data_IF_213547313594
#
_entry.id   IF_213547313594
#
_cell.length_a   1.000
_cell.length_b   1.000
_cell.length_c   1.000
_cell.angle_alpha   90.00
_cell.angle_beta   90.00
_cell.angle_gamma   90.00
#
_symmetry.space_group_name_H-M   'P 1'
#
loop_
_entity.id
_entity.type
_entity.pdbx_description
1 polymer ?
#
# COMPACT_ATOMS: atom_id res chain seq x y z
N UNK A 1 7.55 19.64 -12.14
CA UNK A 1 6.84 19.38 -13.48
C UNK A 1 6.96 17.54 -13.06
N UNK A 2 5.77 17.01 -13.87
CA UNK A 2 6.14 15.37 -13.76
C UNK A 2 7.08 14.95 -15.44
N UNK A 3 7.74 13.51 -14.75
CA UNK A 3 8.13 12.79 -16.04
C UNK A 3 7.85 11.84 -15.73
N UNK A 4 7.22 10.94 -16.78
CA UNK A 4 7.25 9.40 -17.10
C UNK A 4 7.98 9.13 -18.49
N UNK A 5 8.59 7.37 -17.73
CA UNK A 5 9.28 7.19 -18.96
C UNK A 5 10.10 5.72 -18.64
N UNK A 6 10.21 4.77 -19.67
CA UNK A 6 10.97 3.39 -20.01
C UNK A 6 12.78 3.60 -19.45
N UNK A 7 13.35 3.02 -18.66
CA UNK A 7 14.82 2.95 -18.35
C UNK A 7 14.71 2.39 -19.69
N UNK A 8 16.16 2.82 -20.37
CA UNK A 8 17.38 2.65 -20.63
C UNK A 8 18.94 2.41 -20.12
N UNK A 9 19.30 2.89 -19.39
CA UNK A 9 20.44 3.08 -18.42
C UNK A 9 20.16 3.47 -16.91
N UNK A 10 20.99 2.77 -15.98
CA UNK A 10 20.68 2.27 -15.07
C UNK A 10 22.84 3.48 -14.32
N UNK A 11 23.15 4.24 -14.03
CA UNK A 11 24.19 4.52 -13.23
C UNK A 11 24.22 4.20 -11.60
N UNK A 12 25.37 3.42 -11.53
CA UNK A 12 25.83 3.78 -9.93
C UNK A 12 25.21 4.69 -8.93
N UNK A 13 24.91 4.54 -7.70
CA UNK A 13 24.85 5.59 -6.81
C UNK A 13 26.36 5.77 -6.25
N UNK A 14 26.39 7.01 -6.33
CA UNK A 14 27.95 7.73 -5.73
C UNK A 14 27.39 8.85 -4.81
N UNK A 15 28.09 9.23 -3.74
CA UNK A 15 28.51 10.56 -2.91
C UNK A 15 29.54 11.70 -3.95
N UNK A 16 28.59 12.28 -3.96
CA UNK A 16 29.27 13.91 -4.22
C UNK A 16 29.19 15.23 -3.40
N UNK A 17 30.42 15.79 -2.99
CA UNK A 17 30.50 16.87 -2.37
C UNK A 17 30.26 18.21 -2.67
N UNK A 18 29.19 18.80 -2.37
CA UNK A 18 28.41 19.91 -2.72
C UNK A 18 28.51 20.98 -1.56
N UNK A 19 28.66 22.29 -1.64
CA UNK A 19 28.56 23.36 -1.20
C UNK A 19 27.72 23.27 0.17
N UNK A 20 26.88 22.58 0.47
CA UNK A 20 25.87 22.14 1.55
C UNK A 20 26.47 20.79 1.99
N UNK A 21 26.87 20.49 1.61
CA UNK A 21 27.94 19.14 2.20
C UNK A 21 27.58 18.15 1.46
N UNK A 22 27.60 16.39 1.71
CA UNK A 22 27.90 15.42 0.37
C UNK A 22 26.38 14.74 0.86
N UNK A 23 26.12 14.48 -0.47
CA UNK A 23 24.98 13.98 -1.09
C UNK A 23 24.81 13.12 -2.00
N UNK A 24 24.34 11.67 -1.67
CA UNK A 24 24.31 10.74 -2.50
C UNK A 24 23.59 10.87 -4.02
N UNK A 25 23.94 10.66 -5.37
CA UNK A 25 23.50 10.93 -6.67
C UNK A 25 23.68 9.46 -7.31
N UNK A 26 22.70 9.46 -8.32
CA UNK A 26 22.71 8.35 -9.29
C UNK A 26 21.73 9.17 -10.88
N UNK A 27 21.94 8.48 -11.74
CA UNK A 27 21.75 9.35 -13.12
C UNK A 27 21.05 7.76 -13.69
N UNK A 28 20.17 8.10 -14.28
CA UNK A 28 19.09 6.74 -15.59
C UNK A 28 18.83 7.77 -16.70
N UNK A 29 18.51 7.18 -17.40
CA UNK A 29 18.00 7.73 -18.83
C UNK A 29 16.65 6.96 -18.87
N UNK A 30 15.92 7.97 -19.77
CA UNK A 30 14.77 7.39 -19.90
C UNK A 30 14.13 7.71 -21.69
N UNK A 31 13.56 6.70 -22.23
CA UNK A 31 12.56 6.80 -23.17
C UNK A 31 11.27 7.42 -22.88
N UNK A 32 11.16 8.99 -22.63
CA UNK A 32 10.07 9.42 -22.34
C UNK A 32 8.69 8.99 -22.99
N UNK A 33 7.68 9.08 -22.45
CA UNK A 33 6.77 8.55 -23.22
C UNK A 33 5.47 9.77 -23.74
N UNK A 34 5.32 10.15 -24.79
CA UNK A 34 5.04 11.38 -25.87
C UNK A 34 3.79 12.17 -25.45
N UNK A 35 2.86 11.16 -25.10
CA UNK A 35 1.89 12.28 -24.69
C UNK A 35 2.14 13.41 -23.13
N UNK A 36 3.06 13.40 -22.76
CA UNK A 36 3.52 14.65 -21.62
C UNK A 36 4.25 15.08 -22.54
N UNK A 37 5.00 14.70 -23.50
CA UNK A 37 6.12 15.89 -24.07
C UNK A 37 5.45 16.64 -25.17
N UNK A 38 3.80 16.38 -25.76
CA UNK A 38 3.33 17.44 -26.10
C UNK A 38 2.70 18.70 -25.52
N UNK A 39 2.35 18.16 -23.95
CA UNK A 39 2.13 19.23 -22.97
C UNK A 39 3.33 20.00 -22.57
N UNK A 40 4.19 19.75 -22.42
CA UNK A 40 5.53 20.03 -22.21
C UNK A 40 5.96 21.30 -23.40
N UNK A 41 6.25 20.86 -24.44
CA UNK A 41 6.14 21.25 -25.51
C UNK A 41 5.54 22.55 -25.47
N UNK A 42 4.02 22.81 -25.29
CA UNK A 42 3.08 23.77 -25.33
C UNK A 42 3.42 24.88 -24.14
N UNK A 43 4.29 24.50 -22.90
CA UNK A 43 4.79 25.38 -21.93
C UNK A 43 6.30 25.97 -22.28
N UNK A 44 7.00 25.34 -23.78
CA UNK A 44 7.88 26.16 -23.73
C UNK A 44 8.17 27.04 -24.98
N UNK A 45 6.90 26.60 -25.93
CA UNK A 45 6.95 27.34 -27.62
C UNK A 45 6.59 28.88 -27.40
N UNK A 46 6.55 29.51 -26.24
CA UNK A 46 6.18 30.96 -26.52
C UNK A 46 7.78 31.25 -26.15
N UNK A 47 8.62 31.00 -26.37
CA UNK A 47 10.01 31.92 -26.76
C UNK A 47 11.09 31.12 -27.69
N UNK A 48 11.31 30.65 -28.73
CA UNK A 48 11.94 30.01 -29.24
C UNK A 48 12.27 29.99 -31.26
N UNK A 49 12.10 30.59 -31.78
CA UNK A 49 12.38 30.51 -33.41
C UNK A 49 13.36 29.72 -33.50
N UNK A 50 12.88 28.32 -33.54
CA UNK A 50 14.39 27.53 -34.19
C UNK A 50 13.48 26.52 -34.57
N UNK A 51 13.31 25.96 -36.15
CA UNK A 51 13.28 24.69 -36.10
C UNK A 51 13.80 23.94 -36.31
N UNK A 52 13.84 23.37 -35.06
CA UNK A 52 14.89 21.49 -34.92
C UNK A 52 13.73 20.73 -34.56
N UNK A 53 13.27 19.24 -35.25
CA UNK A 53 12.33 18.53 -35.67
C UNK A 53 12.87 17.30 -34.59
N UNK A 54 12.61 17.80 -33.38
CA UNK A 54 12.85 16.62 -32.69
C UNK A 54 12.37 15.51 -32.66
N UNK A 55 13.10 14.65 -33.18
CA UNK A 55 12.19 13.11 -33.07
C UNK A 55 12.43 12.05 -31.88
N UNK A 56 11.59 11.09 -31.59
CA UNK A 56 11.23 10.76 -30.51
C UNK A 56 12.12 9.39 -29.94
N UNK A 57 13.44 9.62 -30.46
CA UNK A 57 14.62 8.42 -30.67
C UNK A 57 15.78 8.76 -29.46
N UNK A 58 16.04 10.23 -28.85
CA UNK A 58 17.24 10.05 -27.47
C UNK A 58 16.56 9.81 -26.31
N UNK A 59 16.85 8.75 -25.13
CA UNK A 59 16.99 9.12 -24.45
C UNK A 59 17.21 10.80 -23.40
N UNK A 60 16.46 10.94 -22.51
CA UNK A 60 16.19 12.18 -21.58
C UNK A 60 17.20 11.49 -20.39
N UNK A 61 18.12 12.30 -19.85
CA UNK A 61 18.90 11.91 -19.07
C UNK A 61 18.04 12.61 -17.50
N UNK A 62 18.21 11.45 -15.96
CA UNK A 62 17.32 12.03 -14.86
C UNK A 62 18.48 11.66 -14.22
N UNK A 63 18.79 12.78 -13.21
CA UNK A 63 19.02 12.68 -11.96
C UNK A 63 19.12 12.94 -10.87
N UNK A 64 18.94 11.31 -9.96
CA UNK A 64 17.95 11.41 -8.38
C UNK A 64 18.96 11.61 -7.51
N UNK A 65 18.42 12.15 -6.76
CA UNK A 65 19.00 12.42 -5.25
C UNK A 65 19.00 12.16 -4.33
N UNK A 66 19.68 11.70 -3.39
CA UNK A 66 19.57 11.00 -1.85
C UNK A 66 18.81 10.29 -1.62
N UNK A 67 17.71 9.98 -1.37
CA UNK A 67 16.94 8.35 -1.20
C UNK A 67 15.85 8.17 -2.56
N UNK A 68 16.33 9.09 -3.44
CA UNK A 68 15.93 8.42 -4.54
C UNK A 68 16.85 8.59 -5.80
N UNK A 69 17.85 8.46 -5.10
CA UNK A 69 19.65 7.62 -5.63
C UNK A 69 19.33 6.20 -5.46
N UNK A 70 19.65 6.42 -3.96
CA UNK A 70 18.96 4.97 -3.66
C UNK A 70 18.35 3.83 -3.96
N UNK A 71 17.41 4.29 -5.35
CA UNK A 71 16.23 3.38 -5.71
C UNK A 71 17.32 2.95 -6.68
N UNK A 72 18.65 2.73 -7.33
CA UNK A 72 18.88 2.01 -8.60
C UNK A 72 19.45 0.80 -7.47
N UNK A 73 19.36 0.77 -6.80
CA UNK A 73 19.73 -0.89 -6.33
C UNK A 73 18.66 -1.90 -6.67
N UNK A 74 17.17 -1.41 -7.55
CA UNK A 74 15.92 -2.36 -7.70
C UNK A 74 15.92 -1.48 -8.66
N UNK A 75 16.41 -0.58 -9.56
CA UNK A 75 15.51 -0.52 -10.85
C UNK A 75 16.61 -0.98 -12.18
N UNK A 76 15.70 -1.63 -12.71
CA UNK A 76 16.96 -1.91 -13.73
C UNK A 76 16.08 -1.48 -15.79
N UNK A 77 16.63 -2.28 -16.82
CA UNK A 77 16.45 -1.55 -17.84
C UNK A 77 15.35 -1.95 -18.25
N UNK A 78 14.49 -1.38 -18.64
CA UNK A 78 13.34 -1.91 -19.12
C UNK A 78 11.73 -2.00 -18.41
N UNK A 79 12.35 -0.99 -17.03
CA UNK A 79 11.48 -0.42 -16.26
C UNK A 79 10.26 0.16 -16.94
N UNK A 80 9.58 1.19 -16.12
CA UNK A 80 8.97 2.36 -16.31
C UNK A 80 9.51 3.29 -14.85
N UNK A 81 9.40 4.63 -15.03
CA UNK A 81 9.58 5.64 -14.06
C UNK A 81 8.40 6.36 -14.29
N UNK A 82 8.05 6.92 -12.92
CA UNK A 82 7.33 8.04 -12.74
C UNK A 82 8.12 9.33 -11.87
N UNK A 83 8.19 10.43 -12.36
CA UNK A 83 9.14 11.01 -11.14
C UNK A 83 8.11 12.69 -11.04
N UNK A 84 7.62 13.02 -10.20
CA UNK A 84 6.92 13.84 -9.42
C UNK A 84 7.57 15.10 -8.98
N UNK A 85 7.10 16.31 -9.25
CA UNK A 85 8.12 17.63 -9.64
C UNK A 85 9.76 17.94 -9.64
N UNK A 86 9.71 16.86 -10.47
CA UNK A 86 11.09 17.25 -11.71
C UNK A 86 11.05 19.04 -11.79
N UNK A 87 12.68 19.02 -11.70
CA UNK A 87 12.93 20.41 -12.23
C UNK A 87 13.57 20.40 -13.43
N UNK A 88 13.61 20.57 -14.70
CA UNK A 88 13.86 20.66 -15.37
C UNK A 88 15.45 21.77 -15.95
N UNK A 89 16.35 21.22 -16.17
CA UNK A 89 17.26 22.13 -16.84
C UNK A 89 17.75 21.69 -18.03
N UNK A 90 18.57 23.03 -19.00
CA UNK A 90 19.59 22.80 -19.70
C UNK A 90 21.07 22.70 -19.71
N UNK A 91 21.25 21.77 -20.24
CA UNK A 91 23.18 21.15 -20.14
C UNK A 91 23.67 21.24 -21.42
N UNK A 92 24.90 21.69 -21.94
CA UNK A 92 25.24 21.58 -23.25
C UNK A 92 24.50 21.04 -24.12
N UNK A 93 23.29 22.35 -24.64
CA UNK A 93 22.03 22.15 -25.20
C UNK A 93 21.09 20.87 -25.41
N UNK A 94 21.54 19.92 -24.03
CA UNK A 94 20.53 18.74 -24.01
C UNK A 94 19.55 19.09 -22.42
N UNK A 95 18.04 18.65 -23.00
CA UNK A 95 17.16 18.59 -21.47
C UNK A 95 17.95 17.18 -20.95
N UNK A 96 17.73 18.18 -19.28
CA UNK A 96 18.21 17.31 -18.34
C UNK A 96 17.24 17.50 -17.20
N UNK A 97 16.60 16.69 -16.43
CA UNK A 97 15.75 16.66 -15.46
C UNK A 97 16.35 15.79 -13.88
N UNK A 98 16.06 16.85 -13.14
CA UNK A 98 16.94 16.43 -11.36
C UNK A 98 15.39 15.69 -10.44
N UNK A 99 15.66 15.41 -9.38
CA UNK A 99 14.33 14.91 -8.83
C UNK A 99 14.85 15.97 -7.11
N UNK A 100 13.53 16.97 -6.98
CA UNK A 100 14.00 17.64 -5.94
C UNK A 100 13.90 17.44 -4.61
N UNK A 101 14.06 17.98 -4.20
CA UNK A 101 12.97 18.33 -2.28
C UNK A 101 10.94 18.33 -3.09
N UNK A 102 10.27 17.71 -2.27
CA UNK A 102 8.88 17.99 -2.91
C UNK A 102 8.80 16.71 -3.99
N UNK A 103 9.66 16.54 -4.99
CA UNK A 103 10.07 15.49 -5.57
C UNK A 103 9.66 14.22 -4.90
N UNK A 104 8.72 13.13 -5.59
CA UNK A 104 8.79 11.86 -5.37
C UNK A 104 9.11 11.20 -6.69
N UNK A 105 9.86 9.84 -6.56
CA UNK A 105 9.79 9.01 -6.97
C UNK A 105 8.91 7.57 -7.36
N UNK A 106 8.13 6.89 -8.29
CA UNK A 106 7.89 5.72 -8.40
C UNK A 106 8.45 4.78 -9.86
N UNK A 107 8.40 3.24 -9.42
CA UNK A 107 8.78 2.47 -10.13
C UNK A 107 7.66 1.49 -10.42
N UNK A 108 7.66 1.42 -12.15
CA UNK A 108 6.40 0.59 -12.33
C UNK A 108 5.14 1.19 -12.13
N UNK A 109 4.50 2.38 -12.02
CA UNK A 109 3.68 3.74 -11.48
C UNK A 109 2.36 2.83 -12.46
N UNK A 110 2.19 1.63 -13.30
CA UNK A 110 1.35 1.07 -13.64
C UNK A 110 0.78 -0.10 -12.86
N UNK A 111 1.93 -0.80 -11.93
CA UNK A 111 1.96 -1.58 -11.36
C UNK A 111 0.43 -1.21 -9.75
N UNK A 112 -0.64 -1.31 -9.37
CA UNK A 112 -1.16 -0.91 -8.66
C UNK A 112 -1.30 -1.57 -7.07
N UNK A 113 -0.55 -1.30 -6.34
CA UNK A 113 -0.04 -2.10 -5.32
C UNK A 113 -0.95 -2.01 -4.08
N UNK A 114 -1.90 -2.63 -3.25
CA UNK A 114 -2.29 -2.37 -2.15
C UNK A 114 -1.57 -2.09 -0.97
N UNK A 115 -2.47 -1.07 -0.54
CA UNK A 115 -1.62 -0.54 1.05
C UNK A 115 -1.21 -2.02 2.24
N UNK A 116 -1.99 -2.66 2.06
CA UNK A 116 -1.65 -4.01 2.92
C UNK A 116 -0.60 -4.37 2.49
N UNK A 117 -0.53 -4.52 1.44
CA UNK A 117 0.86 -5.48 0.68
C UNK A 117 2.08 -4.61 1.32
N UNK A 118 2.42 -3.23 1.20
CA UNK A 118 3.35 -2.35 2.00
C UNK A 118 3.42 -2.32 3.22
N UNK A 119 2.83 -2.65 4.11
CA UNK A 119 2.41 -3.39 4.87
C UNK A 119 3.16 -4.86 6.12
N UNK A 120 2.54 -5.52 4.88
CA UNK A 120 3.72 -6.73 4.63
C UNK A 120 4.47 -7.16 4.39
N UNK A 121 5.26 -6.27 3.11
CA UNK A 121 6.69 -5.76 2.84
C UNK A 121 7.21 -5.46 4.04
N UNK A 122 7.32 -4.38 4.70
CA UNK A 122 7.75 -3.47 5.57
C UNK A 122 7.76 -4.59 6.76
N UNK A 123 7.10 -5.42 6.90
CA UNK A 123 7.15 -6.68 8.17
C UNK A 123 8.07 -7.77 8.00
N UNK A 124 8.07 -8.32 6.88
CA UNK A 124 8.38 -9.59 5.75
C UNK A 124 8.59 -9.44 4.51
N UNK A 125 8.94 -9.38 3.63
CA UNK A 125 8.86 -9.32 2.08
C UNK A 125 8.33 -10.95 1.78
N UNK A 126 8.61 -11.71 2.39
CA UNK A 126 8.56 -13.34 1.75
C UNK A 126 6.84 -13.47 2.55
N UNK A 127 6.80 -12.71 3.37
CA UNK A 127 4.94 -12.89 3.66
C UNK A 127 4.51 -12.52 2.41
N UNK A 128 4.37 -11.43 1.75
CA UNK A 128 3.57 -11.38 0.61
C UNK A 128 3.63 -11.98 -0.35
N UNK A 129 4.86 -12.63 -0.51
CA UNK A 129 5.07 -13.82 -1.79
C UNK A 129 4.32 -14.95 -1.28
N UNK A 130 4.66 -15.20 0.03
CA UNK A 130 3.39 -16.55 0.48
C UNK A 130 2.14 -16.07 0.36
N UNK A 131 1.26 -14.86 0.94
CA UNK A 131 0.04 -14.97 0.28
C UNK A 131 -0.06 -14.50 -1.14
N UNK A 132 0.51 -14.63 -1.76
CA UNK A 132 0.39 -14.94 -3.52
C UNK A 132 0.17 -15.99 -3.85
N UNK A 133 0.59 -17.01 -3.00
CA UNK A 133 0.62 -18.61 -3.48
C UNK A 133 -0.43 -19.42 -2.63
N UNK A 134 -1.65 -18.58 -1.67
CA UNK A 134 -2.14 -19.47 -0.95
C UNK A 134 -3.73 -18.42 -0.66
N UNK A 135 -4.97 -18.32 -0.53
CA UNK A 135 -5.75 -18.15 -0.19
C UNK A 135 -5.84 -17.35 1.63
N UNK A 136 -6.65 -16.91 1.87
CA UNK A 136 -6.64 -16.34 3.05
C UNK A 136 -6.88 -17.33 4.26
N UNK A 137 -5.96 -17.77 5.23
CA UNK A 137 -6.07 -19.56 6.16
C UNK A 137 -7.64 -18.76 7.02
N UNK A 138 -8.26 -20.53 6.74
CA UNK A 138 -8.96 -20.30 7.47
C UNK A 138 -8.73 -20.57 9.13
N UNK A 139 -8.44 -19.37 9.78
CA UNK A 139 -7.37 -19.52 11.56
C UNK A 139 -8.32 -18.42 12.51
N UNK A 140 -8.96 -18.90 13.00
CA UNK A 140 -10.33 -18.10 14.28
C UNK A 140 -9.63 -16.82 14.05
N UNK A 141 -8.27 -16.24 14.95
CA UNK A 141 -7.85 -14.63 14.85
C UNK A 141 -8.26 -14.41 13.67
N UNK A 142 -8.42 -14.30 12.51
CA UNK A 142 -9.02 -13.91 11.36
C UNK A 142 -10.20 -13.81 11.40
N UNK A 143 -10.96 -14.32 11.65
CA UNK A 143 -12.82 -14.59 11.65
C UNK A 143 -12.81 -13.53 12.71
N UNK A 144 -12.13 -13.77 13.63
CA UNK A 144 -12.45 -12.68 14.98
C UNK A 144 -12.52 -10.91 14.85
N UNK A 145 -11.51 -11.15 13.68
CA UNK A 145 -10.61 -10.07 13.40
C UNK A 145 -11.67 -9.04 12.01
N UNK A 146 -12.26 -10.17 10.69
CA UNK A 146 -13.48 -9.81 10.34
C UNK A 146 -14.84 -8.97 11.41
N UNK A 147 -15.22 -10.12 12.39
CA UNK A 147 -16.63 -9.71 13.19
C UNK A 147 -16.17 -8.35 13.74
N UNK A 148 -14.71 -8.03 14.82
CA UNK A 148 -14.84 -6.56 14.89
C UNK A 148 -14.16 -5.32 13.92
N UNK A 149 -14.05 -5.90 12.54
CA UNK A 149 -13.95 -5.20 11.91
C UNK A 149 -15.30 -4.01 11.38
N UNK A 150 -15.94 -5.53 10.88
CA UNK A 150 -17.59 -5.15 10.59
C UNK A 150 -18.85 -3.84 11.30
N UNK A 151 -18.24 -4.89 12.80
CA UNK A 151 -18.92 -4.05 13.94
C UNK A 151 -18.37 -2.50 14.18
N UNK A 152 -16.62 -2.12 13.83
CA UNK A 152 -16.73 -1.49 13.92
C UNK A 152 -17.30 -0.10 13.18
N UNK A 153 -17.18 -0.49 12.12
CA UNK A 153 -18.07 0.03 10.84
C UNK A 153 -19.86 0.49 10.94
N UNK A 154 -20.19 -1.08 11.69
CA UNK A 154 -21.70 -0.60 12.17
C UNK A 154 -21.77 0.49 13.32
N UNK A 155 -21.03 0.55 13.86
CA UNK A 155 -20.94 1.35 15.72
C UNK A 155 -20.71 2.81 15.04
N UNK A 156 -19.54 2.87 13.72
CA UNK A 156 -19.47 4.35 13.56
C UNK A 156 -20.65 4.59 12.57
N UNK A 157 -21.57 3.63 11.90
CA UNK A 157 -22.91 4.15 11.08
C UNK A 157 -24.04 4.48 12.06
N UNK A 158 -23.68 4.12 13.74
CA UNK A 158 -24.19 4.67 14.90
C UNK A 158 -25.68 3.72 15.03
N UNK A 159 -25.16 2.32 14.74
CA UNK A 159 -26.56 0.84 14.85
C UNK A 159 -25.82 0.47 16.48
N UNK A 160 -26.74 -0.12 17.27
CA UNK A 160 -26.33 -0.64 18.28
C UNK A 160 -25.32 -1.82 18.38
N UNK A 161 -24.81 -1.39 19.06
CA UNK A 161 -23.14 -2.80 19.61
C UNK A 161 -23.93 -4.00 19.70
N UNK A 162 -24.92 -4.64 20.21
CA UNK A 162 -25.54 -5.68 20.61
C UNK A 162 -26.09 -6.44 19.27
N UNK A 163 -26.61 -5.48 18.52
CA UNK A 163 -27.46 -6.16 17.62
C UNK A 163 -26.14 -6.05 16.28
N UNK A 164 -25.50 -5.54 15.93
CA UNK A 164 -24.69 -5.11 15.18
C UNK A 164 -23.51 -6.60 15.50
N UNK A 165 -23.45 -6.67 16.89
CA UNK A 165 -22.82 -8.58 17.23
C UNK A 165 -23.34 -9.26 16.69
N UNK A 166 -24.87 -9.22 16.81
CA UNK A 166 -25.00 -10.77 17.03
C UNK A 166 -25.43 -10.74 15.28
N UNK A 167 -25.19 -9.78 14.50
CA UNK A 167 -25.56 -10.13 13.00
C UNK A 167 -24.40 -10.43 12.89
N UNK A 168 -23.29 -10.01 12.85
CA UNK A 168 -21.67 -10.36 12.57
C UNK A 168 -22.01 -11.75 12.73
N UNK A 169 -21.54 -12.27 14.01
CA UNK A 169 -21.41 -13.73 14.48
C UNK A 169 -22.43 -14.67 13.77
N UNK A 170 -23.34 -14.18 12.86
CA UNK A 170 -24.69 -14.58 12.33
C UNK A 170 -24.00 -15.14 11.01
N UNK A 171 -23.75 -13.78 10.23
CA UNK A 171 -22.68 -13.96 8.45
C UNK A 171 -21.74 -14.89 8.78
N UNK A 172 -20.82 -14.88 9.58
CA UNK A 172 -19.81 -15.78 9.87
C UNK A 172 -19.62 -17.45 10.18
N UNK A 173 -21.13 -17.61 10.44
CA UNK A 173 -21.23 -18.63 11.34
C UNK A 173 -20.82 -20.02 10.65
N UNK A 174 -20.74 -20.00 9.36
CA UNK A 174 -20.37 -21.04 8.58
C UNK A 174 -18.82 -21.79 9.37
N UNK A 175 -17.69 -20.43 8.88
CA UNK A 175 -16.53 -20.38 9.07
C UNK A 175 -15.93 -20.59 10.80
N UNK A 176 -16.98 -20.40 12.09
CA UNK A 176 -16.94 -20.88 13.32
C UNK A 176 -17.17 -21.82 13.46
N UNK A 177 -18.15 -22.82 12.71
CA UNK A 177 -18.46 -23.94 13.34
C UNK A 177 -17.40 -24.70 12.07
N UNK A 178 -16.71 -24.33 11.06
CA UNK A 178 -15.87 -25.12 10.66
C UNK A 178 -14.39 -25.29 11.38
N UNK A 179 -14.15 -24.20 12.00
CA UNK A 179 -13.11 -24.08 13.50
C UNK A 179 -13.48 -24.59 14.71
N UNK A 180 -14.80 -25.47 14.72
CA UNK A 180 -15.37 -25.88 16.12
C UNK A 180 -15.34 -24.87 17.13
N UNK A 181 -15.52 -23.80 16.97
CA UNK A 181 -16.02 -22.64 17.66
C UNK A 181 -17.66 -22.28 18.08
N UNK A 182 -18.31 -22.38 18.85
CA UNK A 182 -19.70 -21.50 19.54
C UNK A 182 -19.45 -20.49 19.53
N UNK A 183 -21.03 -19.82 18.99
CA UNK A 183 -21.40 -18.57 18.83
C UNK A 183 -21.54 -17.74 20.51
N UNK A 184 -21.26 -18.36 21.12
CA UNK A 184 -21.35 -17.66 22.80
C UNK A 184 -20.24 -17.40 23.38
N UNK A 185 -18.93 -18.40 23.28
CA UNK A 185 -17.55 -18.08 23.74
C UNK A 185 -17.10 -16.81 22.56
N UNK A 186 -17.85 -16.78 21.06
CA UNK A 186 -17.11 -15.69 19.90
C UNK A 186 -17.95 -14.70 20.80
N UNK A 187 -19.37 -14.50 20.86
CA UNK A 187 -20.19 -13.32 21.11
C UNK A 187 -18.95 -12.53 22.40
N UNK A 188 -18.79 -13.62 23.53
CA UNK A 188 -18.06 -12.50 24.77
C UNK A 188 -16.60 -12.26 24.63
N UNK A 189 -16.01 -12.69 23.57
CA UNK A 189 -14.95 -12.35 23.34
C UNK A 189 -14.93 -10.75 22.19
N UNK A 190 -15.50 -10.93 21.28
CA UNK A 190 -15.97 -10.04 20.52
C UNK A 190 -16.62 -8.97 20.99
N UNK A 191 -17.42 -9.07 22.13
CA UNK A 191 -17.82 -7.95 22.97
C UNK A 191 -16.43 -7.32 23.74
N UNK A 192 -16.29 -7.42 23.95
CA UNK A 192 -15.11 -7.06 24.50
C UNK A 192 -14.10 -5.88 23.85
N UNK A 193 -13.87 -6.35 22.49
CA UNK A 193 -13.72 -5.84 21.54
C UNK A 193 -14.29 -4.87 21.04
N UNK A 194 -16.16 -4.85 21.03
CA UNK A 194 -16.95 -4.05 20.29
C UNK A 194 -17.02 -2.71 21.86
N UNK A 195 -17.18 -3.30 23.00
CA UNK A 195 -17.42 -2.39 24.15
C UNK A 195 -16.08 -1.27 23.93
N UNK A 196 -14.58 -1.77 23.59
CA UNK A 196 -13.70 -0.97 23.75
C UNK A 196 -13.89 0.25 22.49
N UNK A 197 -14.54 -0.21 21.32
CA UNK A 197 -14.92 0.80 20.48
C UNK A 197 -16.02 1.83 21.13
N UNK A 198 -16.87 1.10 21.66
CA UNK A 198 -18.01 1.96 21.77
C UNK A 198 -17.52 3.02 22.64
N UNK A 199 -17.02 2.85 23.84
CA UNK A 199 -16.22 3.50 24.45
C UNK A 199 -14.86 4.79 23.87
N UNK A 200 -14.49 4.36 23.71
CA UNK A 200 -13.63 5.40 22.44
C UNK A 200 -14.74 6.13 21.56
N UNK A 201 -15.14 5.51 20.93
CA UNK A 201 -16.40 6.73 20.13
C UNK A 201 -17.15 7.50 20.65
N UNK A 202 -17.41 7.24 22.34
CA UNK A 202 -18.02 7.39 22.94
C UNK A 202 -17.56 9.09 23.66
N UNK A 203 -16.07 8.79 23.62
CA UNK A 203 -14.96 9.95 24.16
C UNK A 203 -14.64 10.98 23.22
N UNK A 204 -14.37 10.34 21.70
CA UNK A 204 -14.34 11.23 20.62
C UNK A 204 -15.46 12.78 20.36
N UNK A 205 -16.94 11.81 20.48
CA UNK A 205 -17.96 12.86 20.45
C UNK A 205 -18.47 14.39 21.22
N UNK A 206 -17.08 13.89 22.36
CA UNK A 206 -17.26 15.13 23.27
C UNK A 206 -16.32 16.51 22.54
N UNK A 207 -15.75 16.55 21.67
CA UNK A 207 -14.61 17.64 21.28
C UNK A 207 -15.20 18.54 19.97
N UNK A 208 -15.77 18.23 18.97
CA UNK A 208 -16.00 18.48 17.87
C UNK A 208 -17.36 17.72 17.42
N UNK A 209 -17.76 18.29 16.07
CA UNK A 209 -18.94 17.33 14.84
C UNK A 209 -17.82 17.07 14.06
N UNK A 210 -17.19 15.93 14.72
CA UNK A 210 -16.38 15.09 13.60
C UNK A 210 -17.32 14.05 12.75
N UNK A 211 -16.91 14.27 11.31
CA UNK A 211 -17.62 13.59 9.98
C UNK A 211 -16.83 12.75 10.45
N UNK A 212 -17.36 11.70 10.48
CA UNK A 212 -16.82 9.97 10.95
C UNK A 212 -17.25 8.89 9.12
N UNK A 213 -15.79 8.80 8.51
CA UNK A 213 -16.78 7.84 7.26
C UNK A 213 -16.05 6.70 7.59
N UNK A 214 -16.74 5.32 7.57
CA UNK A 214 -15.89 4.08 7.71
C UNK A 214 -16.29 3.52 6.37
N UNK A 215 -14.88 2.89 6.13
CA UNK A 215 -15.13 1.37 4.88
C UNK A 215 -14.32 2.26 3.71
N UNK A 216 -13.68 3.34 3.84
CA UNK A 216 -13.09 4.65 2.67
C UNK A 216 -12.56 4.04 1.42
N UNK A 217 -12.44 4.06 0.39
CA UNK A 217 -11.73 3.50 -0.30
C UNK A 217 -10.89 4.27 -0.89
N UNK A 218 -9.52 4.55 -1.20
CA UNK A 218 -8.34 5.03 -1.61
C UNK A 218 -7.85 4.50 -2.61
N UNK A 219 -7.83 5.08 -3.62
CA UNK A 219 -6.50 4.71 -5.09
C UNK A 219 -5.79 6.27 -5.75
N UNK A 220 -4.59 5.91 -6.15
CA UNK A 220 -4.08 6.63 -6.58
C UNK A 220 -3.23 6.27 -7.42
N UNK A 221 -3.61 6.77 -8.71
CA UNK A 221 -3.14 6.59 -9.95
C UNK A 221 -1.41 7.63 -9.98
N UNK A 222 -0.89 8.19 -9.21
CA UNK A 222 -0.03 9.20 -9.37
C UNK A 222 1.08 8.15 -8.76
N UNK A 223 0.43 7.50 -7.35
CA UNK A 223 1.70 6.88 -6.13
C UNK A 223 1.79 5.17 -6.40
N UNK A 224 0.39 5.05 -7.65
CA UNK A 224 0.49 3.77 -8.36
C UNK A 224 0.07 2.32 -7.03
N UNK A 225 -0.96 3.13 -5.92
CA UNK A 225 -1.61 2.63 -4.60
C UNK A 225 -2.98 2.16 -4.45
N UNK A 226 -3.48 1.59 -4.08
CA UNK A 226 -4.54 1.46 -3.46
C UNK A 226 -4.85 0.61 -2.25
N UNK A 227 -6.29 0.75 -1.43
CA UNK A 227 -6.75 0.49 0.05
C UNK A 227 -8.30 0.70 0.59
N UNK A 228 -7.89 1.02 1.40
CA UNK A 228 -9.32 0.95 2.01
C UNK A 228 -9.12 1.10 3.73
N UNK A 229 -9.80 2.24 3.91
CA UNK A 229 -9.09 2.81 5.26
C UNK A 229 -10.10 2.60 6.37
N UNK A 230 -10.11 1.92 7.41
CA UNK A 230 -11.38 1.27 8.14
C UNK A 230 -12.60 2.53 8.50
N UNK A 231 -11.72 3.37 9.11
CA UNK A 231 -12.12 4.79 9.38
C UNK A 231 -11.39 6.20 8.86
N UNK A 232 -12.28 7.10 8.69
CA UNK A 232 -11.38 8.65 8.52
C UNK A 232 -12.47 9.50 9.89
N UNK A 233 -11.73 10.06 10.53
CA UNK A 233 -12.27 11.38 11.55
C UNK A 233 -11.84 12.59 11.05
N UNK A 234 -12.44 13.57 11.09
CA UNK A 234 -11.95 14.82 10.54
C UNK A 234 -10.55 15.18 9.18
N UNK A 235 -11.02 14.05 8.84
CA UNK A 235 -10.33 13.93 7.30
C UNK A 235 -9.00 13.16 7.30
N UNK A 236 -8.54 12.86 9.11
CA UNK A 236 -7.14 11.84 9.51
C UNK A 236 -7.64 9.94 9.52
N UNK A 237 -6.90 9.46 9.17
CA UNK A 237 -6.70 8.05 8.74
C UNK A 237 -6.74 7.42 10.28
N UNK A 238 -7.66 6.62 10.30
CA UNK A 238 -7.69 5.55 11.82
C UNK A 238 -8.45 4.15 11.05
N UNK A 239 -6.75 3.67 11.72
CA UNK A 239 -6.86 1.82 11.34
C UNK A 239 -6.96 1.02 12.76
N UNK A 240 -8.09 0.10 12.48
CA UNK A 240 -8.21 -0.56 13.74
C UNK A 240 -7.28 -1.69 13.50
N UNK A 241 -6.95 -2.45 14.92
CA UNK A 241 -6.34 -3.67 15.20
C UNK A 241 -6.93 -4.43 16.30
N UNK A 242 -7.18 -5.70 16.10
CA UNK A 242 -7.34 -6.72 17.16
C UNK A 242 -6.20 -7.52 18.03
N UNK A 243 -4.88 -7.11 17.55
CA UNK A 243 -3.55 -7.21 18.31
C UNK A 243 -3.70 -6.52 19.25
N UNK A 244 -3.01 -6.81 20.55
CA UNK A 244 -2.68 -6.11 21.35
C UNK A 244 -1.31 -4.93 21.60
N UNK A 245 -1.19 -4.17 21.59
CA UNK A 245 0.54 -3.62 21.43
C UNK A 245 0.58 -2.51 23.15
N UNK A 246 1.11 -2.94 24.28
CA UNK A 246 2.10 -2.25 25.03
C UNK A 246 2.78 -1.34 25.28
N UNK A 247 2.91 -1.26 24.33
CA UNK A 247 4.49 0.31 23.97
C UNK A 247 3.60 1.21 23.58
N UNK A 248 3.90 2.59 24.42
CA UNK A 248 3.12 3.85 23.81
C UNK A 248 3.35 4.21 22.46
N UNK A 249 4.77 4.01 21.57
CA UNK A 249 4.37 3.83 20.27
C UNK A 249 3.74 3.26 19.43
N UNK A 250 2.90 3.52 18.49
CA UNK A 250 1.85 2.54 18.00
C UNK A 250 3.06 1.22 17.05
N UNK A 251 3.00 0.00 16.71
CA UNK A 251 3.81 -0.88 15.85
C UNK A 251 4.28 -0.14 14.38
N UNK A 252 5.55 -0.09 14.48
CA UNK A 252 5.52 0.48 12.54
C UNK A 252 5.47 -0.09 11.62
N UNK A 253 5.28 -1.03 11.16
CA UNK A 253 4.46 -2.13 9.88
C UNK A 253 2.73 -1.11 9.88
N UNK A 254 1.90 -1.08 11.34
CA UNK A 254 0.62 -0.59 11.34
C UNK A 254 0.59 1.07 10.82
N UNK A 255 1.80 1.46 11.26
CA UNK A 255 2.28 2.61 11.07
C UNK A 255 2.09 3.37 9.95
N UNK A 256 2.91 2.47 9.01
CA UNK A 256 2.73 2.53 6.99
C UNK A 256 1.95 2.54 6.91
N UNK A 257 0.85 1.62 7.08
CA UNK A 257 -0.59 1.60 6.91
C UNK A 257 -1.38 2.52 6.83
N UNK A 258 -1.44 3.12 7.76
CA UNK A 258 -2.40 4.56 8.21
C UNK A 258 -1.64 5.53 7.41
N UNK A 259 -0.28 6.06 7.46
CA UNK A 259 0.42 6.88 6.65
C UNK A 259 0.21 6.61 4.89
N UNK A 260 -0.04 5.55 4.39
CA UNK A 260 0.40 5.06 3.18
C UNK A 260 -1.17 5.93 2.96
N UNK A 261 -2.34 5.41 3.63
CA UNK A 261 -4.03 6.45 3.43
C UNK A 261 -3.75 7.34 3.55
N UNK A 262 -2.84 8.29 5.00
CA UNK A 262 -2.69 9.37 4.59
C UNK A 262 -2.05 10.32 3.40
N UNK A 263 -1.30 9.56 2.93
CA UNK A 263 -0.36 10.23 1.48
C UNK A 263 -1.83 10.08 0.13
N UNK A 264 -2.40 9.15 0.16
CA UNK A 264 -3.77 8.72 -0.85
C UNK A 264 -4.53 10.07 -0.16
N UNK A 265 -5.08 10.23 0.53
CA UNK A 265 -5.68 11.75 1.16
C UNK A 265 -5.03 12.80 1.06
N UNK A 266 -3.46 13.02 0.95
CA UNK A 266 -2.94 14.45 0.94
C UNK A 266 -2.86 14.54 -0.57
N UNK A 267 -2.58 13.76 -1.49
CA UNK A 267 -2.99 13.59 -3.22
C UNK A 267 -4.52 14.53 -3.32
N UNK A 268 -5.32 14.22 -2.70
CA UNK A 268 -6.80 14.56 -2.97
C UNK A 268 -6.92 16.25 -1.67
N UNK A 269 -5.60 17.01 -1.65
CA UNK A 269 -5.52 17.94 -0.91
C UNK A 269 -6.41 17.70 0.65
N UNK A 270 -6.57 16.79 0.83
CA UNK A 270 -7.08 16.79 2.82
C UNK A 270 -5.36 17.25 3.08
N UNK A 271 -5.62 17.72 4.10
CA UNK A 271 -4.00 18.61 4.93
C UNK A 271 -4.09 17.54 5.92
N UNK A 272 -3.16 15.98 5.57
CA UNK A 272 -3.28 15.20 6.82
C UNK A 272 -1.85 14.86 7.40
N UNK A 273 -1.82 15.22 8.58
CA UNK A 273 -0.35 15.36 9.43
C UNK A 273 -0.73 14.35 10.86
N UNK A 274 -1.73 13.80 10.65
CA UNK A 274 -1.74 12.23 12.08
C UNK A 274 -2.40 11.46 11.20
N UNK A 275 -2.66 10.58 12.46
CA UNK A 275 -3.68 9.50 12.01
C UNK A 275 -3.15 8.28 13.75
N UNK A 276 -4.36 7.53 13.56
CA UNK A 276 -4.49 6.89 14.73
C UNK A 276 -4.75 5.87 14.71
N UNK A 277 -3.81 4.84 15.32
CA UNK A 277 -3.97 3.07 15.51
C UNK A 277 -5.07 3.04 16.61
N UNK A 278 -6.30 1.96 16.51
CA UNK A 278 -6.96 1.71 17.50
C UNK A 278 -6.91 -0.30 17.96
N UNK A 279 -5.93 -0.16 18.97
CA UNK A 279 -5.62 -0.88 19.16
C UNK A 279 -6.64 -2.31 20.56
N UNK A 280 -7.70 -2.54 20.34
CA UNK A 280 -8.90 -3.27 20.71
C UNK A 280 -8.56 -4.03 21.71
N UNK A 281 -7.74 -5.02 21.51
CA UNK A 281 -7.28 -5.80 22.59
C UNK A 281 -6.51 -5.42 24.23
N UNK A 282 -6.09 -3.95 23.91
CA UNK A 282 -5.44 -3.19 24.93
C UNK A 282 -6.92 -2.72 26.07
N UNK A 283 -7.88 -2.92 25.91
CA UNK A 283 -9.01 -2.24 26.60
C UNK A 283 -9.08 -4.21 27.21
N UNK A 284 -9.06 -4.77 26.77
CA UNK A 284 -8.96 -6.25 27.90
C UNK A 284 -8.47 -6.79 28.23
N UNK A 285 -7.31 -6.19 28.64
CA UNK A 285 -6.12 -6.70 29.40
C UNK A 285 -6.60 -6.01 30.61
N UNK A 286 -6.20 -7.00 31.96
CA UNK A 286 -6.59 -6.10 33.59
C UNK A 286 -5.07 -5.45 33.53
N UNK A 287 -5.13 -4.19 34.39
CA UNK A 287 -4.05 -3.34 34.66
C UNK A 287 -2.94 -4.27 35.15
N UNK A 288 -3.26 -5.54 36.21
CA UNK A 288 -2.16 -6.25 36.74
C UNK A 288 -1.22 -7.55 35.72
N UNK A 289 -2.13 -7.95 34.73
CA UNK A 289 -1.69 -9.01 34.06
C UNK A 289 -0.31 -8.75 33.44
N UNK A 290 -0.24 -7.44 32.59
CA UNK A 290 0.61 -6.49 31.63
C UNK A 290 0.94 -4.95 31.94
N UNK A 291 2.02 -4.75 32.27
CA UNK A 291 2.76 -3.91 32.36
C UNK A 291 2.94 -3.33 30.67
N UNK A 292 2.44 -1.60 30.87
CA UNK A 292 2.75 -0.83 29.74
C UNK A 292 1.76 -0.09 29.77
N UNK A 293 1.88 0.57 28.41
CA UNK A 293 1.02 1.57 28.15
C UNK A 293 -0.57 1.10 27.37
N UNK A 294 -1.68 0.83 28.57
CA UNK A 294 -2.91 -0.16 28.03
C UNK A 294 -3.74 1.12 26.56
N UNK A 295 -3.12 2.24 26.60
CA UNK A 295 -4.28 3.14 25.87
C UNK A 295 -4.47 2.82 24.84
N UNK A 296 -5.73 2.44 24.43
CA UNK A 296 -6.30 1.84 22.92
C UNK A 296 -5.83 2.43 21.65
N UNK A 297 -6.29 3.86 21.64
CA UNK A 297 -5.93 4.48 20.52
C UNK A 297 -4.46 5.26 20.58
N UNK A 298 -3.94 5.15 19.84
CA UNK A 298 -2.30 5.42 19.49
C UNK A 298 -2.44 6.22 18.70
N UNK A 299 -2.17 7.83 18.68
CA UNK A 299 -1.86 8.59 17.48
C UNK A 299 -0.94 8.76 17.12
N UNK A 300 -0.18 9.15 15.91
CA UNK A 300 1.10 9.51 15.64
C UNK A 300 1.27 10.52 14.36
N UNK A 301 1.97 11.20 14.38
CA UNK A 301 2.47 12.20 13.13
C UNK A 301 2.85 11.74 11.91
N UNK A 302 2.63 12.21 11.16
CA UNK A 302 2.74 11.89 9.52
C UNK A 302 3.67 12.68 8.51
N UNK A 303 4.30 12.75 7.86
CA UNK A 303 5.37 13.60 7.13
C UNK A 303 6.09 12.95 5.64
N UNK A 304 6.25 13.74 5.22
CA UNK A 304 7.20 13.54 4.25
C UNK A 304 8.66 12.30 4.27
N UNK A 305 8.95 12.81 5.14
CA UNK A 305 10.62 11.73 5.46
C UNK A 305 9.23 10.21 5.76
N UNK A 306 8.26 10.07 6.09
CA UNK A 306 7.40 8.98 6.64
C UNK A 306 6.63 8.03 4.76
N UNK A 307 6.05 9.05 4.10
CA UNK A 307 5.87 9.28 3.09
C UNK A 307 6.63 8.56 1.56
N UNK A 308 7.76 9.11 2.12
CA UNK A 308 9.09 8.64 1.00
C UNK A 308 9.57 7.32 1.62
N UNK A 309 9.45 6.91 2.47
CA UNK A 309 9.84 5.24 2.95
C UNK A 309 8.64 4.36 2.32
N UNK A 310 7.57 4.75 2.63
CA UNK A 310 6.20 4.11 2.25
C UNK A 310 6.32 3.96 0.51
N UNK A 311 7.13 4.88 -0.25
CA UNK A 311 7.05 4.78 -1.55
C UNK A 311 7.88 4.03 -2.19
N UNK A 312 9.35 4.64 -0.90
CA UNK A 312 10.35 3.38 -1.66
C UNK A 312 10.00 1.96 -1.36
N UNK A 313 9.61 1.37 -0.35
CA UNK A 313 9.14 0.07 0.07
C UNK A 313 8.08 -0.45 -1.20
N UNK A 314 6.96 0.74 -1.66
CA UNK A 314 6.06 0.14 -2.87
C UNK A 314 6.76 0.24 -3.94
N UNK A 315 8.06 0.82 -3.99
CA UNK A 315 8.85 0.93 -5.29
C UNK A 315 9.70 -1.06 -5.07
N UNK A 316 10.47 -0.91 -4.11
CA UNK A 316 11.17 -2.33 -3.98
C UNK A 316 10.22 -3.50 -4.06
N UNK A 317 8.69 -3.18 -3.95
CA UNK A 317 7.79 -4.28 -4.06
C UNK A 317 7.24 -4.75 -5.52
N UNK A 318 7.14 -3.24 -6.06
CA UNK A 318 7.16 -3.24 -7.55
C UNK A 318 8.07 -3.60 -8.75
N UNK A 319 9.45 -3.79 -8.26
CA UNK A 319 10.49 -3.89 -8.79
C UNK A 319 10.58 -5.48 -8.45
N UNK A 320 10.23 -5.91 -7.42
CA UNK A 320 10.57 -7.30 -7.03
C UNK A 320 9.19 -8.10 -8.25
N UNK A 321 8.08 -7.58 -8.07
CA UNK A 321 7.05 -7.75 -9.61
C UNK A 321 7.48 -7.85 -11.27
N UNK A 322 8.21 -7.18 -11.37
CA UNK A 322 9.11 -6.90 -12.39
C UNK A 322 10.00 -8.33 -12.91
N UNK A 323 10.85 -8.01 -12.20
CA UNK A 323 11.80 -9.52 -12.14
C UNK A 323 11.24 -10.72 -11.66
N UNK A 324 10.17 -10.91 -10.77
CA UNK A 324 9.60 -12.18 -9.77
C UNK A 324 10.57 -12.82 -9.03
N UNK A 325 11.54 -12.17 -8.82
CA UNK A 325 12.64 -12.90 -7.79
C UNK A 325 11.95 -13.07 -6.46
N UNK A 326 11.82 -14.14 -6.24
CA UNK A 326 11.44 -14.32 -4.62
C UNK A 326 12.30 -14.28 -3.64
N UNK A 327 11.46 -13.70 -2.50
CA UNK A 327 12.02 -12.61 -1.31
C UNK A 327 12.38 -14.02 -0.21
N UNK A 328 13.52 -13.95 0.30
CA UNK A 328 14.25 -14.80 1.81
C UNK A 328 13.92 -14.27 2.89
N UNK A 329 13.18 -12.97 3.29
CA UNK A 329 13.03 -12.83 4.42
C UNK A 329 13.86 -11.83 4.78
N UNK A 330 14.85 -11.87 4.70
CA UNK A 330 16.28 -11.04 4.88
C UNK A 330 16.73 -9.76 4.55
N UNK A 331 15.77 -9.31 3.98
CA UNK A 331 15.46 -7.82 3.28
C UNK A 331 14.82 -7.62 4.42
N UNK A 332 13.79 -7.63 5.36
CA UNK A 332 13.80 -7.04 6.46
C UNK A 332 13.94 -7.90 7.93
N UNK A 333 14.35 -6.78 9.27
CA UNK A 333 14.37 -7.46 10.73
C UNK A 333 12.84 -8.25 11.22
N UNK A 334 12.31 -8.83 10.18
CA UNK A 334 11.19 -9.80 10.90
C UNK A 334 11.73 -10.57 12.09
N UNK A 335 11.33 -10.94 12.77
CA UNK A 335 11.24 -12.04 13.49
C UNK A 335 10.59 -13.37 13.31
N UNK A 336 11.20 -14.06 13.06
CA UNK A 336 10.74 -15.69 12.65
C UNK A 336 9.49 -16.26 13.41
N UNK A 337 9.74 -16.06 14.93
CA UNK A 337 9.51 -16.61 16.03
C UNK A 337 8.32 -16.37 16.16
N UNK A 338 7.47 -15.17 15.77
CA UNK A 338 6.46 -15.11 15.84
C UNK A 338 5.82 -14.10 14.77
N UNK A 339 6.13 -15.29 13.59
CA UNK A 339 5.10 -15.25 12.35
C UNK A 339 3.74 -16.17 11.80
N UNK A 340 2.84 -15.54 12.41
CA UNK A 340 1.66 -16.65 11.81
C UNK A 340 1.90 -17.63 10.54
N UNK A 341 2.95 -17.31 9.27
CA UNK A 341 3.12 -18.34 8.74
C UNK A 341 4.64 -18.49 8.33
N UNK A 342 5.31 -18.32 9.76
CA UNK A 342 6.49 -19.76 9.75
C UNK A 342 6.53 -21.03 9.13
N UNK A 343 5.65 -21.79 9.58
CA UNK A 343 5.25 -23.22 8.71
C UNK A 343 4.70 -23.14 7.86
N UNK A 344 4.36 -22.25 6.88
CA UNK A 344 3.87 -22.09 5.47
C UNK A 344 5.41 -21.41 4.87
N UNK A 345 5.92 -21.15 5.27
CA UNK A 345 7.52 -20.38 4.83
C UNK A 345 8.44 -21.58 5.01
N UNK A 346 8.58 -22.36 5.83
CA UNK A 346 9.65 -23.04 5.97
C UNK A 346 9.24 -24.32 5.39
N UNK A 347 8.52 -24.73 5.26
CA UNK A 347 7.47 -25.85 4.47
C UNK A 347 7.75 -25.54 2.44
N UNK A 348 6.97 -24.27 2.47
CA UNK A 348 7.37 -23.83 0.55
C UNK A 348 8.50 -23.88 0.50
N UNK A 349 9.50 -23.21 1.39
CA UNK A 349 10.91 -23.00 1.00
C UNK A 349 12.05 -24.66 1.07
N UNK A 350 11.65 -25.03 1.89
CA UNK A 350 12.17 -26.65 1.54
C UNK A 350 11.26 -27.61 0.90
N UNK A 351 10.39 -27.29 0.19
CA UNK A 351 9.64 -27.96 -1.20
C UNK A 351 10.04 -27.66 -1.96
N UNK A 352 10.17 -26.25 -2.75
CA UNK A 352 10.28 -25.11 -3.85
C UNK A 352 12.17 -25.34 -3.82
N UNK A 353 12.45 -25.21 -2.65
CA UNK A 353 14.53 -25.63 -2.78
C UNK A 353 14.75 -23.73 -2.44
N UNK A 354 14.06 -22.64 -2.15
CA UNK A 354 13.94 -21.43 -2.31
C UNK A 354 14.67 -21.21 -0.78
N UNK A 355 15.76 -19.73 -0.56
CA UNK A 355 16.35 -19.47 0.08
C UNK A 355 15.36 -19.06 1.69
N UNK A 356 15.27 -19.07 2.46
CA UNK A 356 13.96 -18.37 3.53
C UNK A 356 14.81 -18.17 4.77
N UNK A 357 14.62 -17.40 5.57
CA UNK A 357 15.26 -16.50 6.72
C UNK A 357 14.90 -17.49 7.96
N UNK A 358 13.75 -17.75 7.67
CA UNK A 358 12.92 -18.42 8.61
C UNK A 358 13.38 -20.22 8.97
N UNK A 359 14.22 -20.87 7.68
CA UNK A 359 14.92 -22.47 7.59
C UNK A 359 14.01 -22.84 6.55
N UNK A 360 14.14 -24.18 6.42
CA UNK A 360 13.87 -25.04 5.86
C UNK A 360 13.27 -26.28 5.96
N UNK A 361 12.25 -27.31 6.20
CA UNK A 361 11.26 -28.47 6.34
C UNK A 361 10.85 -29.14 4.78
N UNK A 362 11.50 -30.51 5.42
CA UNK A 362 11.09 -31.59 4.38
C UNK A 362 12.19 -31.62 3.26
N UNK A 363 12.03 -32.35 2.60
CA UNK A 363 12.76 -32.60 0.98
C UNK A 363 12.33 -32.00 0.08
N UNK A 364 13.21 -31.30 -1.22
CA UNK A 364 12.69 -30.17 -2.27
C UNK A 364 11.73 -31.86 -3.30
N UNK A 365 11.02 -30.92 -4.02
CA UNK A 365 10.65 -31.55 -4.75
C UNK A 365 10.62 -32.07 -5.78
N UNK A 366 10.53 -32.94 -6.98
CA UNK A 366 11.32 -33.68 -8.13
C UNK A 366 11.19 -32.17 -8.59
N UNK A 367 12.46 -32.23 -9.67
CA UNK A 367 12.39 -31.20 -10.70
C UNK A 367 11.25 -31.01 -11.66
N UNK A 368 10.96 -31.90 -11.73
CA UNK A 368 9.78 -31.35 -13.06
C UNK A 368 8.04 -30.81 -12.20
N UNK A 369 8.03 -31.24 -11.18
CA UNK A 369 7.46 -30.46 -10.17
C UNK A 369 7.90 -29.10 -10.03
N UNK A 370 8.78 -28.42 -9.39
CA UNK A 370 9.07 -27.56 -9.58
C UNK A 370 8.78 -26.58 -10.60
N UNK A 371 9.83 -26.92 -11.73
CA UNK A 371 9.24 -26.67 -13.06
C UNK A 371 7.88 -26.45 -13.54
N UNK A 372 7.06 -27.44 -13.28
CA UNK A 372 5.47 -27.74 -13.19
C UNK A 372 5.27 -25.95 -12.46
N UNK A 373 5.19 -25.90 -11.29
CA UNK A 373 5.10 -24.95 -10.01
C UNK A 373 5.47 -23.57 -10.48
N UNK A 374 6.46 -23.44 -10.76
CA UNK A 374 7.02 -22.12 -11.49
C UNK A 374 6.62 -21.78 -13.26
N UNK A 375 6.20 -22.89 -13.95
CA UNK A 375 5.28 -22.37 -15.49
C UNK A 375 4.41 -22.16 -14.97
N UNK A 376 3.49 -22.75 -13.71
CA UNK A 376 1.75 -22.08 -13.32
C UNK A 376 2.01 -20.88 -13.08
N UNK A 377 2.71 -20.65 -12.10
CA UNK A 377 3.23 -19.04 -10.94
C UNK A 377 3.35 -18.24 -11.75
N UNK A 378 4.60 -17.92 -13.06
CA UNK A 378 4.78 -17.50 -14.22
C UNK A 378 3.19 -17.06 -14.89
N UNK A 379 1.87 -18.23 -15.63
CA UNK A 379 1.00 -17.86 -15.89
C UNK A 379 -0.09 -17.00 -15.21
N UNK A 380 0.23 -17.45 -14.03
CA UNK A 380 -0.85 -16.77 -12.76
C UNK A 380 0.00 -15.22 -12.61
N UNK A 381 0.80 -14.64 -12.79
CA UNK A 381 1.76 -13.54 -12.61
C UNK A 381 1.19 -13.02 -13.46
N UNK A 382 1.43 -13.29 -14.80
CA UNK A 382 0.98 -12.63 -16.05
C UNK A 382 -0.82 -11.96 -16.47
N UNK A 383 -2.07 -13.22 -15.51
CA UNK A 383 -2.99 -12.78 -15.49
C UNK A 383 -3.57 -11.61 -14.34
N UNK A 384 -2.14 -11.51 -13.63
CA UNK A 384 -2.36 -10.22 -12.63
C UNK A 384 -2.01 -9.25 -13.23
N UNK A 385 -0.44 -9.45 -14.14
CA UNK A 385 -0.37 -8.17 -15.53
C UNK A 385 -1.56 -7.61 -16.25
N UNK A 386 -2.42 -8.52 -16.58
CA UNK A 386 -3.29 -8.10 -17.39
C UNK A 386 -4.70 -7.27 -16.84
N UNK A 387 -4.93 -8.06 -15.12
CA UNK A 387 -5.83 -7.51 -14.46
C UNK A 387 -5.17 -5.67 -13.79
N UNK A 388 -3.64 -5.64 -14.02
CA UNK A 388 -3.45 -4.45 -13.87
C UNK A 388 -3.57 -3.26 -14.73
N UNK A 389 -3.82 -3.76 -15.80
CA UNK A 389 -3.76 -2.98 -17.52
C UNK A 389 -5.26 -2.52 -17.34
N UNK A 390 -6.32 -3.79 -17.17
CA UNK A 390 -7.23 -3.32 -16.80
C UNK A 390 -8.01 -2.40 -15.66
N UNK A 391 -7.31 -2.36 -14.63
CA UNK A 391 -7.33 -1.41 -13.46
C UNK A 391 -7.14 -0.23 -14.12
N UNK A 392 -5.80 -0.03 -14.81
CA UNK A 392 -5.36 1.30 -15.05
C UNK A 392 -6.03 1.64 -16.30
N UNK A 393 -7.07 1.46 -17.16
CA UNK A 393 -8.10 2.28 -17.75
C UNK A 393 -9.28 2.42 -17.04
N UNK A 394 -9.45 2.34 -15.72
CA UNK A 394 -10.01 3.83 -15.03
C UNK A 394 -9.52 4.90 -14.79
N UNK A 395 -8.46 5.56 -15.38
CA UNK A 395 -8.10 6.89 -15.70
C UNK A 395 -7.03 7.05 -16.90
N UNK A 396 -6.43 5.96 -17.39
CA UNK A 396 -5.84 6.61 -18.61
C UNK A 396 -6.97 6.50 -20.25
N UNK A 397 -7.79 5.42 -19.74
CA UNK A 397 -9.17 6.03 -20.66
C UNK A 397 -10.36 6.60 -20.14
N UNK A 398 -11.36 7.55 -21.20
CA UNK A 398 -12.01 9.10 -20.68
C UNK A 398 -13.06 7.65 -20.37
N UNK A 399 -14.51 8.49 -19.66
CA UNK A 399 -15.39 7.63 -19.52
C UNK A 399 -16.29 7.45 -21.06
N UNK A 400 -15.90 8.38 -21.98
CA UNK A 400 -16.70 7.94 -22.86
C UNK A 400 -15.98 6.87 -23.87
N UNK A 401 -14.53 7.08 -23.99
CA UNK A 401 -14.36 5.56 -24.81
C UNK A 401 -14.55 4.52 -23.92
N UNK A 402 -14.53 4.34 -22.74
CA UNK A 402 -15.14 3.37 -21.86
C UNK A 402 -16.75 2.94 -22.46
N UNK A 403 -17.32 3.97 -22.18
CA UNK A 403 -19.13 3.78 -22.84
C UNK A 403 -18.89 3.23 -24.57
N UNK A 404 -18.44 3.36 -25.23
CA UNK A 404 -18.09 2.99 -26.35
C UNK A 404 -17.74 1.82 -26.34
N UNK A 405 -17.30 0.70 -25.53
CA UNK A 405 -16.72 -0.35 -25.18
C UNK A 405 -17.79 -1.28 -24.32
N UNK A 406 -18.97 -0.42 -23.93
CA UNK A 406 -19.76 -0.88 -23.20
C UNK A 406 -19.47 -1.76 -21.48
N UNK A 407 -18.35 -0.96 -21.34
CA UNK A 407 -17.66 -1.07 -20.13
C UNK A 407 -17.61 0.29 -18.88
N UNK A 408 -19.18 1.58 -19.04
CA UNK A 408 -19.22 2.79 -18.46
C UNK A 408 -20.79 2.88 -18.89
N UNK A 409 -21.24 3.49 -17.80
CA UNK A 409 -22.40 3.96 -17.69
C UNK A 409 -21.97 5.64 -17.74
N UNK A 410 -22.73 6.44 -18.54
CA UNK A 410 -22.08 8.03 -17.73
C UNK A 410 -23.49 9.16 -18.07
N UNK A 411 -23.36 9.87 -17.22
CA UNK A 411 -24.12 10.95 -17.29
C UNK A 411 -25.02 10.18 -15.96
N UNK A 412 -25.04 9.63 -15.02
CA UNK A 412 -25.80 9.04 -13.98
C UNK A 412 -25.67 10.49 -12.84
N UNK A 413 -27.06 10.60 -12.57
CA UNK A 413 -27.36 11.75 -11.41
C UNK A 413 -27.44 10.92 -9.97
N UNK A 414 -27.19 11.27 -8.71
CA UNK A 414 -27.83 10.13 -7.38
C UNK A 414 -28.88 11.43 -7.17
N UNK A 415 -30.76 10.81 -7.35
CA UNK A 415 -31.48 11.07 -7.15
C UNK A 415 -31.70 10.95 -5.48
N UNK A 416 -31.14 11.73 -4.68
CA UNK A 416 -31.62 11.33 -3.11
C UNK A 416 -33.39 11.55 -2.45
N UNK A 417 -33.71 10.41 -2.97
CA UNK A 417 -35.03 10.47 -2.55
C UNK A 417 -34.84 10.76 -0.84
N UNK A 418 -36.01 11.34 -0.35
CA UNK A 418 -35.91 11.59 1.10
C UNK A 418 -36.83 10.68 1.55
N UNK A 419 -36.43 9.28 1.92
CA UNK A 419 -37.01 8.44 2.36
C UNK A 419 -36.73 8.54 3.80
N UNK A 420 -37.41 9.38 4.61
CA UNK A 420 -38.16 8.99 6.41
C UNK A 420 -36.70 8.84 6.89
N UNK A 421 -36.42 9.54 8.02
CA UNK A 421 -36.36 9.27 9.28
C UNK A 421 -36.88 8.82 10.16
N UNK A 422 -36.09 7.38 10.83
CA UNK A 422 -36.62 6.59 11.25
C UNK A 422 -36.21 6.52 12.61
#
# INVERSE_FOLDING_TARGET
MHIRGRVVTVGEAREVELKQGTRTLAEIELHHETHQAERDRKAIDERADAEEQITTEKPINVTLWGRWAESVEYIEQGMEISLTEAKSSVFRGQMQYESTKDSYLIVEPDFLVDVTAIREWVQCPRVYYLNKLSGMPLKYPVVRGTIVHEVFGDLLRGRDMSSALEERIEEVGLELGLLGYDKETVRDEAKQHASAIERWLKQGKLIEEDEWRSEYTLVSPTFALKGRADALRGGMPVELKTGKNTTQEPRFQDKIQAAAYGLLLRERDVPVDTGTLLYTKNAAIEEDEESGDLTPAKEFRMGRGLFEFILRKRNELAAMEFDTTVPTGFEADARCEYCFEQDSCMVVAGRLEQTAKAGQVGQSLPTYVREYFERMYAAIEAEREAIHEEYRKLWTQSPAERASEDKALIGLECQVTSASRW
#
